data_IF_966515454409
#
_entry.id   IF_966515454409
#
_cell.length_a   1.000
_cell.length_b   1.000
_cell.length_c   1.000
_cell.angle_alpha   90.00
_cell.angle_beta   90.00
_cell.angle_gamma   90.00
#
_symmetry.space_group_name_H-M   'P 1'
#
loop_
_entity.id
_entity.type
_entity.pdbx_description
1 polymer ?
#
# COMPACT_ATOMS: atom_id res chain seq x y z
N UNK A 1 -13.90 -5.43 -25.86
CA UNK A 1 -13.76 -6.21 -24.68
C UNK A 1 -14.75 -6.25 -24.06
N UNK A 2 -15.25 -7.67 -23.83
CA UNK A 2 -16.87 -7.98 -23.60
C UNK A 2 -17.29 -7.20 -21.89
N UNK A 3 -17.72 -6.81 -21.56
CA UNK A 3 -17.99 -5.82 -20.61
C UNK A 3 -18.42 -6.56 -19.20
N UNK A 4 -18.57 -7.76 -19.36
CA UNK A 4 -18.68 -8.83 -18.04
C UNK A 4 -17.31 -9.27 -18.36
N UNK A 5 -16.49 -9.43 -19.01
CA UNK A 5 -14.77 -9.84 -19.04
C UNK A 5 -14.45 -8.79 -17.44
N UNK A 6 -14.56 -7.23 -18.24
CA UNK A 6 -13.77 -6.31 -17.38
C UNK A 6 -13.89 -6.19 -16.03
N UNK A 7 -15.59 -6.62 -15.84
CA UNK A 7 -15.82 -6.39 -14.60
C UNK A 7 -15.86 -7.74 -13.77
N UNK A 8 -14.98 -9.07 -14.31
CA UNK A 8 -14.46 -9.79 -13.45
C UNK A 8 -13.20 -9.58 -13.25
N UNK A 9 -12.28 -9.15 -14.52
CA UNK A 9 -10.45 -9.31 -14.41
C UNK A 9 -10.32 -8.02 -13.24
N UNK A 10 -11.10 -6.88 -13.63
CA UNK A 10 -10.69 -5.53 -12.70
C UNK A 10 -10.58 -5.88 -10.96
N UNK A 11 -11.79 -6.54 -10.28
CA UNK A 11 -11.46 -6.92 -9.23
C UNK A 11 -10.42 -7.92 -8.87
N UNK A 12 -10.34 -8.75 -9.55
CA UNK A 12 -9.26 -10.06 -9.37
C UNK A 12 -7.96 -9.20 -9.38
N UNK A 13 -7.68 -8.70 -10.79
CA UNK A 13 -6.27 -7.98 -10.48
C UNK A 13 -6.30 -7.12 -9.21
N UNK A 14 -7.40 -6.06 -9.02
CA UNK A 14 -6.93 -5.24 -7.43
C UNK A 14 -6.36 -6.27 -6.35
N UNK A 15 -7.98 -7.40 -6.25
CA UNK A 15 -7.40 -8.18 -5.37
C UNK A 15 -6.12 -8.72 -5.12
N UNK A 16 -5.17 -9.29 -6.63
CA UNK A 16 -3.82 -9.58 -6.48
C UNK A 16 -2.77 -8.88 -5.89
N UNK A 17 -2.83 -7.10 -6.77
CA UNK A 17 -2.01 -5.76 -6.62
C UNK A 17 -1.82 -5.93 -5.16
N UNK A 18 -3.24 -5.57 -4.16
CA UNK A 18 -3.52 -5.78 -2.96
C UNK A 18 -2.82 -6.59 -1.79
N UNK A 19 -2.79 -7.78 -2.33
CA UNK A 19 -2.20 -9.08 -1.42
C UNK A 19 -0.94 -9.10 -1.85
N UNK A 20 -0.18 -8.42 -2.82
CA UNK A 20 1.48 -8.76 -2.58
C UNK A 20 1.80 -7.02 -2.39
N UNK A 21 1.09 -6.38 -2.43
CA UNK A 21 1.43 -5.06 -1.28
C UNK A 21 1.56 -5.25 0.01
N UNK A 22 0.70 -5.63 0.39
CA UNK A 22 0.34 -6.56 1.85
C UNK A 22 1.37 -7.21 2.34
N UNK A 23 1.79 -8.53 1.49
CA UNK A 23 2.92 -9.46 1.63
C UNK A 23 4.34 -8.73 1.59
N UNK A 24 4.43 -8.07 0.95
CA UNK A 24 5.42 -7.49 0.97
C UNK A 24 6.27 -6.01 1.87
N UNK A 25 4.97 -5.54 2.44
CA UNK A 25 5.15 -4.48 3.27
C UNK A 25 4.93 -5.45 4.68
N UNK A 26 4.55 -6.52 4.80
CA UNK A 26 4.58 -7.53 6.44
C UNK A 26 5.81 -8.06 6.52
N UNK A 27 6.92 -8.21 5.09
CA UNK A 27 7.83 -8.81 5.25
C UNK A 27 8.97 -7.46 5.43
N UNK A 28 8.66 -6.23 4.74
CA UNK A 28 9.39 -5.06 5.03
C UNK A 28 9.61 -5.02 6.73
N UNK A 29 8.53 -5.31 7.37
CA UNK A 29 8.01 -4.82 9.13
C UNK A 29 8.76 -5.97 9.52
N UNK A 30 8.35 -7.27 9.47
CA UNK A 30 9.21 -8.27 9.78
C UNK A 30 10.80 -7.96 9.92
N UNK A 31 11.35 -7.42 8.80
CA UNK A 31 12.63 -7.30 8.95
C UNK A 31 13.13 -6.37 9.51
N UNK A 32 12.79 -5.23 9.64
CA UNK A 32 12.67 -4.43 10.57
C UNK A 32 12.39 -4.10 12.40
N UNK A 33 11.73 -5.54 12.30
CA UNK A 33 11.37 -5.42 13.58
C UNK A 33 12.65 -6.63 14.17
N UNK A 34 12.96 -7.72 13.50
CA UNK A 34 13.93 -8.33 14.06
C UNK A 34 15.36 -8.29 14.06
N UNK A 35 15.19 -7.38 13.00
CA UNK A 35 16.90 -7.54 12.21
C UNK A 35 17.50 -5.60 12.50
N UNK A 36 17.22 -5.05 13.09
CA UNK A 36 17.24 -3.49 13.09
C UNK A 36 17.14 -3.17 14.44
N UNK A 37 18.35 -2.63 15.37
CA UNK A 37 18.07 -2.18 16.45
C UNK A 37 17.01 -1.27 16.66
N UNK A 38 15.95 -0.62 15.60
CA UNK A 38 14.68 -0.07 15.90
C UNK A 38 13.82 -0.94 16.36
N UNK A 39 13.64 -2.42 16.25
CA UNK A 39 12.59 -3.02 16.78
C UNK A 39 11.41 -2.27 16.51
N UNK A 40 10.43 -2.67 17.18
CA UNK A 40 9.14 -2.10 17.52
C UNK A 40 9.18 -0.42 17.02
N UNK A 41 10.16 0.42 17.53
CA UNK A 41 9.72 1.88 16.81
C UNK A 41 10.00 1.48 15.05
N UNK A 42 10.89 1.18 15.17
CA UNK A 42 10.92 1.02 13.23
C UNK A 42 9.85 0.57 12.69
N UNK A 43 9.03 0.03 13.28
CA UNK A 43 7.49 -0.69 12.82
C UNK A 43 6.39 0.32 12.95
N UNK A 44 6.54 1.42 13.92
CA UNK A 44 5.63 1.89 14.70
C UNK A 44 5.70 3.41 13.64
N UNK A 45 6.81 3.75 13.47
CA UNK A 45 7.27 5.01 12.45
C UNK A 45 7.09 4.82 11.10
N UNK A 46 7.17 3.40 10.71
CA UNK A 46 7.03 3.26 8.64
C UNK A 46 5.39 2.97 8.66
N UNK A 47 4.56 2.70 9.96
CA UNK A 47 3.41 2.57 9.93
C UNK A 47 2.39 3.88 10.06
N UNK A 48 3.02 4.73 10.85
CA UNK A 48 2.50 6.25 10.65
C UNK A 48 2.99 6.74 9.85
N UNK A 49 4.19 6.50 8.79
CA UNK A 49 4.40 7.29 7.30
C UNK A 49 3.12 6.88 6.51
N UNK A 50 3.17 5.61 6.58
CA UNK A 50 2.51 5.29 5.71
C UNK A 50 1.21 5.66 5.98
N UNK A 51 0.15 5.79 7.55
CA UNK A 51 -0.83 6.13 7.50
C UNK A 51 -1.27 7.67 7.30
N UNK A 52 -0.17 8.59 7.07
CA UNK A 52 -0.22 10.30 7.13
C UNK A 52 0.33 10.23 5.58
N UNK A 53 0.83 9.67 4.91
CA UNK A 53 1.64 9.84 3.65
C UNK A 53 0.74 9.25 2.54
N UNK A 54 0.12 8.09 2.56
CA UNK A 54 -1.05 7.83 1.88
C UNK A 54 -2.38 8.80 1.50
N UNK A 55 -2.74 9.55 2.50
CA UNK A 55 -4.10 10.56 2.03
C UNK A 55 -3.86 11.44 1.67
N UNK A 56 -2.09 11.97 1.70
CA UNK A 56 -1.61 12.92 1.60
C UNK A 56 -0.77 13.45 0.24
N UNK A 57 -0.39 12.16 0.27
CA UNK A 57 -0.61 11.71 -1.92
C UNK A 57 -1.05 11.91 -2.23
N UNK A 58 -2.66 11.62 -1.95
CA UNK A 58 -3.94 10.95 -2.50
C UNK A 58 -4.48 12.47 -2.94
N UNK A 59 -4.42 13.31 -1.67
CA UNK A 59 -4.90 14.77 -1.94
C UNK A 59 -3.88 15.42 -2.79
N UNK A 60 -2.74 15.18 -3.04
CA UNK A 60 -1.93 15.66 -3.62
C UNK A 60 -1.95 15.64 -5.51
N UNK A 61 -2.09 13.83 -5.52
CA UNK A 61 -2.24 13.70 -6.76
C UNK A 61 -3.69 14.19 -7.24
N UNK A 62 -5.03 14.46 -6.59
CA UNK A 62 -6.23 14.29 -6.82
C UNK A 62 -6.44 16.07 -7.20
N UNK A 63 -5.50 16.73 -6.81
CA UNK A 63 -5.33 17.78 -6.62
C UNK A 63 -4.58 18.31 -7.58
N UNK A 64 -3.84 17.72 -8.83
CA UNK A 64 -2.43 17.99 -9.57
C UNK A 64 -3.68 17.28 -11.20
N UNK A 65 -4.58 16.68 -10.66
CA UNK A 65 -5.04 15.60 -11.95
C UNK A 65 -6.90 16.28 -11.83
N UNK A 66 -7.26 17.19 -11.08
CA UNK A 66 -8.28 18.03 -11.20
C UNK A 66 -7.81 19.31 -11.88
N UNK A 67 -8.19 19.41 -13.29
CA UNK A 67 -7.79 20.73 -14.32
C UNK A 67 -9.00 21.72 -13.30
#
# INVERSE_FOLDING_TARGET
>A
MNKVALSAVVPLLSFIVIAAFAIVLGYVFYQVHHHTDLGTYGVIIIGLALLILTPVIAFILEKRTEK
#
